data_IF_785612197255
#
_entry.id   IF_785612197255
#
_cell.length_a   1.000
_cell.length_b   1.000
_cell.length_c   1.000
_cell.angle_alpha   90.00
_cell.angle_beta   90.00
_cell.angle_gamma   90.00
#
_symmetry.space_group_name_H-M   'P 1'
#
loop_
_entity.id
_entity.type
_entity.pdbx_description
1 polymer ?
#
# COMPACT_ATOMS: atom_id res chain seq x y z
N UNK A 1 -10.18 -4.87 -12.22
CA UNK A 1 -11.31 -4.88 -10.50
C UNK A 1 -12.26 -3.95 -11.20
N UNK A 2 -13.44 -4.01 -10.45
CA UNK A 2 -14.66 -2.80 -10.47
C UNK A 2 -14.41 -2.19 -9.69
N UNK A 3 -14.18 -0.60 -9.79
CA UNK A 3 -14.35 0.29 -8.68
C UNK A 3 -15.93 0.56 -8.54
N UNK A 4 -16.42 0.71 -7.75
CA UNK A 4 -18.19 1.16 -7.24
C UNK A 4 -18.73 0.81 -9.39
N UNK A 5 -19.15 1.39 -9.92
CA UNK A 5 -19.57 1.25 -11.36
C UNK A 5 -18.81 1.24 -12.41
N UNK A 6 -17.36 1.09 -12.13
CA UNK A 6 -16.45 1.32 -13.33
C UNK A 6 -15.57 0.21 -13.55
N UNK A 7 -15.45 -0.23 -14.46
CA UNK A 7 -14.10 -1.50 -14.88
C UNK A 7 -13.01 -0.68 -14.71
N UNK A 8 -11.80 -0.74 -13.82
CA UNK A 8 -10.33 -0.61 -13.93
C UNK A 8 -9.78 -1.96 -14.68
N UNK A 9 -9.12 -0.96 -16.05
CA UNK A 9 -8.37 -2.27 -16.51
C UNK A 9 -6.78 -1.57 -16.95
N UNK A 10 -6.45 -2.58 -16.12
CA UNK A 10 -4.90 -3.05 -16.40
C UNK A 10 -4.70 -4.18 -16.46
N UNK A 11 -4.19 -4.84 -18.13
CA UNK A 11 -4.14 -5.79 -18.60
C UNK A 11 -2.63 -6.21 -18.11
N UNK A 12 -2.14 -7.21 -18.46
CA UNK A 12 -0.51 -7.88 -17.96
C UNK A 12 0.18 -7.42 -18.74
N UNK A 13 -0.54 -7.12 -20.24
CA UNK A 13 0.58 -6.18 -21.44
C UNK A 13 0.57 -4.58 -21.10
N UNK A 14 -0.50 -3.79 -20.19
CA UNK A 14 -0.39 -2.66 -20.45
C UNK A 14 0.72 -2.63 -18.81
N UNK A 15 0.57 -3.52 -17.86
CA UNK A 15 1.48 -3.61 -16.90
C UNK A 15 2.71 -3.62 -16.95
N UNK A 16 3.13 -4.84 -17.85
CA UNK A 16 4.30 -4.48 -18.22
C UNK A 16 4.85 -3.71 -19.01
N UNK A 17 4.27 -2.65 -19.97
CA UNK A 17 4.99 -1.96 -20.34
C UNK A 17 4.71 -0.22 -19.61
N UNK A 18 3.91 -0.43 -19.32
CA UNK A 18 4.04 0.77 -17.76
C UNK A 18 5.12 0.43 -16.91
N UNK A 19 5.97 -0.83 -16.07
CA UNK A 19 7.04 -1.24 -16.03
C UNK A 19 8.06 -0.76 -15.90
N UNK A 20 8.38 -1.04 -17.76
CA UNK A 20 9.28 -0.94 -18.39
C UNK A 20 9.69 0.46 -18.58
N UNK A 21 8.44 1.17 -18.88
CA UNK A 21 8.93 2.81 -19.22
C UNK A 21 8.85 3.47 -17.46
N UNK A 22 8.33 2.94 -16.62
CA UNK A 22 8.67 3.23 -15.54
C UNK A 22 10.18 3.38 -14.89
N UNK A 23 11.06 2.00 -15.14
CA UNK A 23 12.00 1.74 -15.04
C UNK A 23 13.15 2.35 -15.97
N UNK A 24 12.40 2.86 -17.42
CA UNK A 24 13.68 3.59 -17.96
C UNK A 24 13.52 4.63 -17.58
N UNK A 25 13.21 5.27 -17.00
CA UNK A 25 12.88 6.35 -16.57
C UNK A 25 13.77 6.94 -15.27
N UNK A 26 14.23 6.01 -14.62
CA UNK A 26 14.87 5.78 -13.10
C UNK A 26 13.76 5.29 -12.20
N UNK A 27 12.64 5.18 -12.26
CA UNK A 27 11.93 5.00 -10.96
C UNK A 27 11.06 3.94 -10.69
N UNK A 28 11.17 4.15 -9.09
CA UNK A 28 10.79 2.79 -8.62
C UNK A 28 9.04 2.67 -8.63
N UNK A 29 8.07 1.47 -9.42
CA UNK A 29 7.32 1.50 -9.51
C UNK A 29 6.51 0.93 -7.91
N UNK A 30 5.78 1.77 -7.58
CA UNK A 30 4.86 1.15 -5.90
C UNK A 30 4.00 0.01 -6.81
N UNK A 31 3.61 -0.84 -6.45
CA UNK A 31 2.42 -1.84 -6.79
C UNK A 31 1.22 -2.08 -6.06
N UNK A 32 0.41 -1.23 -6.34
CA UNK A 32 -1.39 -1.63 -5.50
C UNK A 32 -1.62 -2.88 -5.92
N UNK A 33 -1.64 -3.32 -5.31
CA UNK A 33 -2.93 -4.63 -4.63
C UNK A 33 -4.20 -4.70 -4.60
N UNK A 34 -4.93 -4.62 -5.27
CA UNK A 34 -6.64 -4.13 -4.45
C UNK A 34 -7.11 -6.07 -4.46
N UNK A 35 -6.56 -6.95 -4.67
CA UNK A 35 -7.14 -8.26 -4.47
C UNK A 35 -6.34 -9.18 -4.78
N UNK A 36 -6.22 -10.44 -4.21
CA UNK A 36 -5.15 -11.94 -4.56
C UNK A 36 -5.10 -11.88 -5.84
N UNK A 37 -5.74 -11.63 -6.59
CA UNK A 37 -4.98 -12.29 -8.41
C UNK A 37 -4.16 -10.87 -8.48
N UNK A 38 -4.20 -9.82 -8.11
CA UNK A 38 -3.30 -8.64 -8.27
C UNK A 38 -1.71 -9.24 -7.70
N UNK A 39 -1.98 -9.66 -6.67
CA UNK A 39 -0.55 -10.08 -5.99
C UNK A 39 0.07 -11.76 -6.98
N UNK A 40 -0.75 -12.48 -7.59
CA UNK A 40 -0.13 -13.45 -8.24
C UNK A 40 0.35 -13.16 -9.43
N UNK A 41 -0.47 -12.27 -10.24
CA UNK A 41 0.17 -11.13 -11.15
C UNK A 41 1.35 -10.60 -11.24
N UNK A 42 1.76 -9.85 -9.68
CA UNK A 42 2.96 -9.28 -9.48
C UNK A 42 4.05 -10.37 -9.02
N UNK A 43 3.80 -11.93 -8.67
CA UNK A 43 5.05 -12.54 -8.56
C UNK A 43 5.30 -13.22 -10.30
N UNK A 44 4.29 -13.36 -10.59
CA UNK A 44 4.15 -13.50 -12.42
C UNK A 44 5.11 -12.91 -13.24
N UNK A 45 4.93 -11.63 -12.90
CA UNK A 45 5.67 -10.75 -13.63
C UNK A 45 7.02 -10.50 -12.83
N UNK A 46 7.19 -10.60 -11.68
CA UNK A 46 8.71 -10.86 -11.21
C UNK A 46 9.38 -12.12 -11.67
N UNK A 47 8.60 -13.25 -11.48
CA UNK A 47 9.12 -14.39 -12.30
C UNK A 47 9.67 -14.15 -13.82
N UNK A 48 9.32 -13.68 -14.62
CA UNK A 48 9.12 -13.44 -15.50
C UNK A 48 10.36 -12.44 -16.05
N UNK A 49 10.89 -11.83 -15.09
CA UNK A 49 11.75 -10.62 -14.97
C UNK A 49 11.44 -9.23 -15.48
N UNK A 50 9.83 -8.71 -15.54
CA UNK A 50 9.65 -7.86 -16.11
C UNK A 50 9.78 -6.83 -14.72
N UNK A 51 9.01 -7.17 -13.68
CA UNK A 51 9.44 -6.80 -12.39
C UNK A 51 10.74 -6.92 -11.84
N UNK A 52 11.57 -5.88 -10.88
CA UNK A 52 12.78 -5.91 -10.57
C UNK A 52 13.12 -6.03 -8.72
N UNK A 53 13.79 -6.40 -8.23
CA UNK A 53 13.66 -5.83 -6.89
C UNK A 53 14.46 -4.87 -6.51
N UNK A 54 14.33 -4.08 -5.75
CA UNK A 54 13.29 -4.88 -4.41
C UNK A 54 11.84 -4.31 -4.92
N UNK A 55 10.91 -5.37 -4.69
CA UNK A 55 9.70 -5.15 -5.13
C UNK A 55 9.61 -3.91 -4.23
N UNK A 56 8.07 -2.69 -4.25
CA UNK A 56 7.47 -1.75 -3.60
C UNK A 56 5.97 -2.03 -3.67
N UNK A 57 5.86 -2.48 -2.78
CA UNK A 57 3.87 -3.42 -2.66
C UNK A 57 3.21 -2.59 -1.88
N UNK A 58 1.71 -1.89 -2.44
CA UNK A 58 1.23 -1.47 -1.52
C UNK A 58 -0.09 -2.04 -1.48
N UNK A 59 -0.77 -2.94 -0.34
CA UNK A 59 -1.38 -3.40 0.08
C UNK A 59 -3.04 -2.25 -0.36
N UNK A 60 -4.04 -2.55 -0.70
CA UNK A 60 -5.25 -1.76 -0.52
C UNK A 60 -6.70 -2.73 -0.23
N UNK A 61 -7.28 -1.93 1.03
CA UNK A 61 -8.27 -2.53 1.34
C UNK A 61 -9.12 -2.05 1.47
N UNK A 62 -10.71 -2.22 1.28
CA UNK A 62 -11.76 -1.69 1.38
C UNK A 62 -12.45 -0.70 -0.07
N UNK A 63 -11.29 -0.50 -0.90
CA UNK A 63 -12.20 -0.09 -2.17
C UNK A 63 -13.59 -1.46 -2.48
N UNK A 64 -14.51 -1.09 -2.79
CA UNK A 64 -15.41 -1.29 -3.09
C UNK A 64 -15.39 -2.82 -3.98
N UNK A 65 -15.48 -3.54 -4.12
CA UNK A 65 -15.45 -5.27 -4.74
C UNK A 65 -13.93 -5.90 -4.73
N UNK A 66 -12.93 -4.98 -4.20
CA UNK A 66 -11.67 -5.34 -3.66
C UNK A 66 -11.55 -6.16 -2.57
N UNK A 67 -10.19 -6.08 -1.85
CA UNK A 67 -9.80 -6.45 -0.57
C UNK A 67 -10.46 -6.16 0.43
N UNK A 68 -10.98 -6.92 1.58
CA UNK A 68 -12.00 -6.60 2.42
C UNK A 68 -10.93 -6.45 3.43
N UNK A 69 -10.98 -5.17 3.82
CA UNK A 69 -10.94 -4.33 5.21
C UNK A 69 -10.67 -4.66 6.34
N UNK A 70 -10.55 -5.94 6.71
CA UNK A 70 -10.13 -6.93 7.71
C UNK A 70 -8.75 -7.46 8.15
N UNK A 71 -8.47 -7.63 9.76
CA UNK A 71 -7.03 -8.55 9.77
C UNK A 71 -6.95 -9.69 9.20
N UNK A 72 -7.80 -10.04 8.79
CA UNK A 72 -7.46 -11.67 8.17
C UNK A 72 -7.29 -11.80 6.82
N UNK A 73 -7.91 -10.61 6.05
CA UNK A 73 -6.89 -10.25 4.84
C UNK A 73 -5.75 -9.86 4.62
N UNK A 74 -5.28 -8.66 5.47
CA UNK A 74 -4.07 -8.16 5.48
C UNK A 74 -2.96 -9.07 6.07
N UNK A 75 -3.56 -10.13 7.28
CA UNK A 75 -2.64 -11.12 7.68
C UNK A 75 -2.00 -12.19 5.94
N UNK A 76 -3.41 -12.62 5.04
CA UNK A 76 -3.12 -12.90 4.13
C UNK A 76 -2.10 -12.61 3.63
N UNK A 77 -2.38 -11.20 3.17
CA UNK A 77 -1.14 -10.76 2.19
C UNK A 77 -0.08 -10.93 2.32
N UNK A 78 0.26 -10.37 3.54
CA UNK A 78 1.51 -10.04 4.57
C UNK A 78 2.13 -11.84 4.44
N UNK A 79 1.72 -13.00 4.36
CA UNK A 79 1.95 -14.45 4.77
C UNK A 79 2.35 -14.63 3.22
N UNK A 80 2.02 -14.33 1.71
CA UNK A 80 2.26 -14.21 0.61
C UNK A 80 2.63 -13.33 -0.11
N UNK A 81 3.40 -12.69 -0.01
CA UNK A 81 4.31 -11.47 -0.42
C UNK A 81 5.81 -12.36 -0.26
N UNK A 82 5.95 -11.75 -1.99
CA UNK A 82 7.37 -12.43 -2.59
C UNK A 82 8.76 -12.18 -1.02
N UNK A 83 10.05 -12.84 -0.61
CA UNK A 83 11.25 -12.46 0.17
C UNK A 83 11.87 -11.42 -0.12
N UNK A 84 11.78 -10.39 1.04
CA UNK A 84 12.40 -9.14 0.85
C UNK A 84 11.73 -8.10 -0.14
N UNK A 85 10.68 -7.96 -0.50
CA UNK A 85 9.68 -7.05 -0.40
C UNK A 85 9.40 -5.81 0.29
N UNK A 86 9.64 -4.83 -0.17
CA UNK A 86 9.09 -3.25 0.90
C UNK A 86 7.59 -3.71 0.86
N UNK A 87 7.05 -3.11 2.06
CA UNK A 87 5.33 -3.24 1.49
C UNK A 87 5.01 -2.49 2.65
N UNK A 88 3.71 -1.78 1.98
CA UNK A 88 2.81 -1.22 2.74
C UNK A 88 1.37 -1.54 2.98
N UNK A 89 1.02 -1.19 3.71
CA UNK A 89 -1.11 -1.31 3.81
C UNK A 89 -1.32 0.12 4.16
N UNK A 90 -2.61 0.47 3.33
CA UNK A 90 -4.01 1.15 4.14
C UNK A 90 -5.25 0.93 3.70
N UNK A 91 -6.02 1.16 4.54
CA UNK A 91 -7.68 1.25 4.74
C UNK A 91 -8.65 2.34 4.65
N UNK A 92 -9.23 2.44 3.26
CA UNK A 92 -10.42 3.12 2.86
C UNK A 92 -11.31 4.02 4.04
N UNK A 93 -11.11 5.03 4.50
CA UNK A 93 -11.99 5.86 5.18
C UNK A 93 -11.85 5.58 6.65
N UNK A 94 -12.73 5.29 7.30
CA UNK A 94 -13.09 4.48 8.54
C UNK A 94 -11.78 3.61 9.12
N UNK A 95 -11.47 2.85 7.96
CA UNK A 95 -10.44 1.27 8.18
C UNK A 95 -9.33 1.85 8.14
N UNK A 96 -8.42 3.32 8.12
CA UNK A 96 -6.94 4.15 7.80
C UNK A 96 -6.29 3.55 8.82
N UNK A 97 -7.27 4.16 10.39
CA UNK A 97 -6.17 4.15 11.49
C UNK A 97 -6.14 2.46 12.37
N UNK A 98 -7.48 1.62 11.91
CA UNK A 98 -7.20 0.07 12.46
C UNK A 98 -6.14 -0.07 11.34
N UNK A 99 -6.45 -0.44 10.11
CA UNK A 99 -5.28 -1.10 9.36
C UNK A 99 -3.69 -0.86 9.13
N UNK A 100 -3.91 1.04 9.16
CA UNK A 100 -2.25 1.45 10.13
C UNK A 100 -1.48 0.98 10.78
N UNK A 101 -2.49 0.31 12.06
CA UNK A 101 -1.73 -0.12 13.45
C UNK A 101 -1.40 -1.30 12.75
N UNK A 102 -2.38 -2.43 12.41
CA UNK A 102 -2.06 -3.51 11.91
C UNK A 102 -0.74 -4.26 10.65
N UNK A 103 -0.80 -3.11 9.91
CA UNK A 103 0.21 -3.02 8.90
C UNK A 103 1.46 -2.84 9.63
N UNK A 104 1.82 -1.98 10.56
CA UNK A 104 3.00 -2.19 11.32
C UNK A 104 2.97 -2.98 12.39
N UNK A 105 1.90 -4.03 12.94
CA UNK A 105 2.24 -4.75 14.01
C UNK A 105 2.96 -6.53 12.91
N UNK A 106 2.36 -6.58 11.45
CA UNK A 106 2.87 -7.15 10.80
C UNK A 106 4.18 -6.81 9.97
N UNK A 107 5.19 -5.73 10.48
CA UNK A 107 6.25 -5.25 10.03
C UNK A 107 6.28 -4.85 8.40
N UNK A 108 5.06 -4.11 8.05
CA UNK A 108 5.19 -3.18 7.07
C UNK A 108 4.90 -2.37 7.04
N UNK A 109 5.29 -1.16 6.36
CA UNK A 109 5.04 0.39 6.21
C UNK A 109 3.37 0.67 6.57
N UNK A 110 2.99 2.28 6.87
CA UNK A 110 1.92 2.66 6.56
C UNK A 110 1.63 4.23 5.92
N UNK A 111 0.27 3.87 5.39
CA UNK A 111 -0.06 5.08 4.36
C UNK A 111 -1.18 5.76 5.15
N UNK A 112 -1.31 7.23 5.23
CA UNK A 112 -2.81 8.03 5.33
C UNK A 112 -2.67 8.98 4.17
N UNK A 113 -4.04 9.53 4.24
CA UNK A 113 -4.06 11.16 3.81
C UNK A 113 -5.53 10.85 3.42
N UNK A 114 -5.64 12.52 2.70
CA UNK A 114 -7.41 12.63 2.99
C UNK A 114 -7.34 12.04 1.15
N UNK A 115 -6.88 11.58 0.17
CA UNK A 115 -6.99 10.54 -0.39
C UNK A 115 -7.76 9.36 -0.22
N UNK A 116 -7.64 8.76 0.81
CA UNK A 116 -8.00 7.19 1.38
C UNK A 116 -9.22 8.05 3.04
N UNK A 117 -8.77 9.14 3.43
CA UNK A 117 -9.71 9.46 4.41
C UNK A 117 -9.70 10.97 4.80
N UNK A 118 -11.42 11.08 5.39
CA UNK A 118 -11.53 12.62 5.03
C UNK A 118 -11.69 12.84 6.27
N UNK A 119 -12.18 11.98 7.53
CA UNK A 119 -11.87 11.81 8.83
C UNK A 119 -11.02 12.05 9.92
N UNK A 120 -10.56 13.01 10.73
CA UNK A 120 -9.81 12.28 11.97
C UNK A 120 -10.72 11.62 12.78
N UNK A 121 -11.87 11.28 13.34
CA UNK A 121 -12.49 10.85 13.71
C UNK A 121 -13.95 10.75 13.67
N UNK A 122 -14.63 9.72 13.95
CA UNK A 122 -16.57 9.74 13.36
C UNK A 122 -17.15 10.35 13.86
N UNK A 123 -17.34 10.89 12.62
CA UNK A 123 -18.09 12.65 11.98
C UNK A 123 -17.39 13.82 12.04
N UNK A 124 -16.34 13.79 12.43
CA UNK A 124 -15.37 14.84 12.55
C UNK A 124 -14.44 14.91 10.97
N UNK A 125 -14.41 15.86 10.11
CA UNK A 125 -13.21 15.95 9.17
C UNK A 125 -11.87 16.28 9.99
N UNK A 126 -10.97 15.96 8.93
CA UNK A 126 -9.72 15.89 9.20
C UNK A 126 -9.24 17.32 8.50
N UNK A 127 -8.75 18.12 9.03
CA UNK A 127 -8.26 19.44 9.05
C UNK A 127 -7.29 19.45 7.68
N UNK A 128 -6.39 18.75 8.04
CA UNK A 128 -5.50 18.46 6.59
C UNK A 128 -5.02 16.99 6.26
N UNK A 129 -4.10 17.02 5.66
CA UNK A 129 -3.18 16.01 5.51
C UNK A 129 -2.56 15.72 6.85
N UNK A 130 -1.54 16.76 7.52
CA UNK A 130 -0.80 16.71 8.50
C UNK A 130 -1.83 16.47 9.45
N UNK A 131 -3.15 16.55 10.24
CA UNK A 131 -3.20 16.47 11.21
C UNK A 131 -3.83 14.80 11.03
N UNK A 132 -3.87 14.01 9.93
CA UNK A 132 -3.58 12.49 9.78
C UNK A 132 -2.51 12.00 9.81
N UNK A 133 -1.28 12.61 9.52
CA UNK A 133 0.19 12.21 9.52
C UNK A 133 0.49 12.22 10.70
N UNK A 134 0.12 13.46 11.92
CA UNK A 134 0.52 13.58 12.87
C UNK A 134 -0.05 12.40 14.11
N UNK A 135 -1.64 11.94 13.47
CA UNK A 135 -2.24 10.90 14.17
C UNK A 135 -1.55 9.88 14.46
N UNK A 136 -0.93 9.13 13.16
CA UNK A 136 -0.09 8.11 12.12
C UNK A 136 0.92 7.87 12.97
N UNK A 137 1.74 9.38 13.41
CA UNK A 137 3.01 9.12 13.92
C UNK A 137 2.79 8.78 15.31
N UNK A 138 2.43 9.48 16.03
CA UNK A 138 1.59 9.46 17.41
C UNK A 138 1.61 8.22 17.66
N UNK A 139 0.52 6.80 17.22
CA UNK A 139 0.19 5.75 17.00
C UNK A 139 1.17 4.91 16.80
N UNK A 140 2.20 5.07 15.80
CA UNK A 140 3.76 4.49 15.68
C UNK A 140 4.47 4.36 17.09
N UNK A 141 4.60 5.94 17.11
CA UNK A 141 5.26 5.65 18.39
C UNK A 141 4.80 5.23 19.26
N UNK A 142 3.53 5.55 19.72
CA UNK A 142 2.93 4.52 21.29
C UNK A 142 3.01 3.09 20.94
N UNK A 143 2.89 2.22 20.10
CA UNK A 143 3.60 1.31 19.93
C UNK A 143 4.79 1.61 19.42
N UNK A 144 5.53 1.62 20.04
CA UNK A 144 7.18 1.71 20.11
C UNK A 144 7.92 1.56 18.81
N UNK A 145 7.05 1.87 17.74
CA UNK A 145 8.10 2.64 16.75
C UNK A 145 8.68 3.44 15.88
N UNK A 146 9.27 3.96 15.21
CA UNK A 146 9.87 4.99 14.31
C UNK A 146 8.93 5.65 13.15
N UNK A 147 8.94 6.86 12.77
CA UNK A 147 9.01 7.61 11.33
C UNK A 147 10.22 7.55 10.49
N UNK A 148 10.63 6.98 9.73
CA UNK A 148 11.64 7.28 8.76
C UNK A 148 11.72 8.35 8.36
N UNK A 149 12.81 9.64 8.24
CA UNK A 149 13.19 10.68 7.51
C UNK A 149 12.95 10.30 6.15
N UNK A 150 13.05 11.37 5.23
CA UNK A 150 13.00 10.93 3.91
C UNK A 150 14.33 10.35 3.29
N UNK A 151 15.40 10.90 3.88
CA UNK A 151 16.90 10.24 3.69
C UNK A 151 16.28 9.12 4.05
N UNK A 152 16.05 8.65 5.37
CA UNK A 152 16.00 7.00 5.66
C UNK A 152 15.28 6.62 4.78
N UNK A 153 13.89 6.67 4.17
CA UNK A 153 13.13 6.24 3.76
C UNK A 153 13.84 6.06 1.84
N UNK A 154 14.16 7.24 1.79
CA UNK A 154 15.03 6.44 0.01
C UNK A 154 16.35 5.54 0.19
N UNK A 155 16.93 5.33 1.70
CA UNK A 155 17.64 4.32 1.95
C UNK A 155 16.71 3.10 2.21
N UNK A 156 16.03 2.96 2.36
CA UNK A 156 14.91 1.63 2.42
C UNK A 156 14.36 1.28 1.41
N UNK A 157 14.22 2.00 0.79
CA UNK A 157 13.65 2.27 -1.35
C UNK A 157 14.98 1.82 -2.01
N UNK A 158 15.97 2.11 -1.73
CA UNK A 158 17.34 2.07 -2.72
C UNK A 158 16.83 3.11 -3.87
N UNK A 159 16.52 4.60 -3.17
CA UNK A 159 16.68 5.48 -3.94
C UNK A 159 17.20 6.78 -3.87
#
# INVERSE_FOLDING_TARGET
MFSGTAVVINTPRNVTEMARRIYAAGVLPELELFDGGDLQLAKALQADGVLRNPLLIQIVLGVRYGAIPNPQTLVYFASQLPPDCIWAAFGIGRHEVPLLAQAFLLGGHVRVGLEDNVYIRKGVLARDNAELVEKAGTIIENLGGALATPAEARTILGL
#
